data_IF_256022005912
#
_entry.id   IF_256022005912
#
_cell.length_a   1.000
_cell.length_b   1.000
_cell.length_c   1.000
_cell.angle_alpha   90.00
_cell.angle_beta   90.00
_cell.angle_gamma   90.00
#
_symmetry.space_group_name_H-M   'P 1'
#
loop_
_entity.id
_entity.type
_entity.pdbx_description
1 polymer ?
#
# COMPACT_ATOMS: atom_id res chain seq x y z
N UNK A 1 -44.46 -27.24 89.14
CA UNK A 1 -45.25 -26.02 89.02
C UNK A 1 -44.81 -25.55 87.84
N UNK A 2 -45.85 -25.81 86.92
CA UNK A 2 -46.18 -25.78 85.39
C UNK A 2 -46.32 -23.79 85.45
N UNK A 3 -45.96 -23.30 84.42
CA UNK A 3 -46.45 -22.65 83.18
C UNK A 3 -45.49 -22.16 81.61
N UNK A 4 -45.80 -22.36 80.80
CA UNK A 4 -44.91 -21.60 79.06
C UNK A 4 -45.74 -21.06 78.75
N UNK A 5 -45.25 -20.23 78.05
CA UNK A 5 -44.69 -18.99 77.18
C UNK A 5 -44.67 -18.07 76.45
N UNK A 6 -44.08 -16.93 76.45
CA UNK A 6 -43.42 -16.63 75.09
C UNK A 6 -42.97 -15.74 74.51
N UNK A 7 -42.67 -15.56 72.83
CA UNK A 7 -41.99 -15.68 72.21
C UNK A 7 -41.18 -14.19 71.70
N UNK A 8 -39.47 -14.05 71.36
CA UNK A 8 -39.53 -12.97 70.29
C UNK A 8 -38.39 -12.65 70.92
N UNK A 9 -36.98 -12.58 70.18
CA UNK A 9 -36.56 -12.80 68.37
C UNK A 9 -35.64 -13.27 68.59
N UNK A 10 -35.37 -13.59 66.93
CA UNK A 10 -34.06 -14.17 66.02
C UNK A 10 -32.81 -13.14 66.02
N UNK A 11 -32.00 -13.21 66.81
CA UNK A 11 -30.76 -12.66 66.31
C UNK A 11 -29.84 -13.35 65.23
N UNK A 12 -29.91 -13.95 63.75
CA UNK A 12 -28.77 -15.06 62.96
C UNK A 12 -27.22 -14.69 63.18
N UNK A 13 -26.23 -15.05 63.41
CA UNK A 13 -25.34 -15.24 63.82
C UNK A 13 -24.94 -15.41 62.44
N UNK A 14 -24.65 -13.81 61.34
CA UNK A 14 -24.12 -14.36 60.43
C UNK A 14 -22.79 -13.31 60.26
N UNK A 15 -21.55 -13.60 60.86
CA UNK A 15 -20.52 -12.67 60.10
C UNK A 15 -20.27 -13.04 59.26
N UNK A 16 -20.01 -12.35 57.81
CA UNK A 16 -19.17 -12.10 57.03
C UNK A 16 -18.44 -12.82 56.51
N UNK A 17 -18.69 -13.24 55.79
CA UNK A 17 -17.64 -14.47 54.64
C UNK A 17 -17.63 -13.21 53.38
N UNK A 18 -17.01 -11.77 54.00
CA UNK A 18 -16.22 -11.20 52.59
C UNK A 18 -15.46 -11.44 51.68
N UNK A 19 -16.70 -11.64 50.83
CA UNK A 19 -15.95 -11.98 49.30
C UNK A 19 -14.96 -11.15 49.13
N UNK A 20 -13.42 -11.89 49.11
CA UNK A 20 -11.66 -11.03 48.74
C UNK A 20 -12.24 -11.26 47.12
N UNK A 21 -13.11 -11.74 46.70
CA UNK A 21 -12.47 -12.41 45.02
C UNK A 21 -12.51 -11.24 43.86
N UNK A 22 -13.42 -10.37 44.74
CA UNK A 22 -13.94 -9.39 43.51
C UNK A 22 -13.25 -8.21 43.29
N UNK A 23 -12.17 -8.00 43.99
CA UNK A 23 -11.34 -6.37 43.42
C UNK A 23 -9.97 -6.64 42.98
N UNK A 24 -9.75 -7.48 43.38
CA UNK A 24 -8.38 -8.40 42.03
C UNK A 24 -8.62 -8.68 40.56
N UNK A 25 -9.37 -9.48 40.55
CA UNK A 25 -9.98 -10.12 39.09
C UNK A 25 -10.64 -9.03 38.71
N UNK A 26 -11.69 -7.57 39.02
CA UNK A 26 -11.87 -6.53 38.56
C UNK A 26 -10.91 -6.06 37.79
N UNK A 27 -9.70 -5.01 39.09
CA UNK A 27 -8.77 -4.59 38.51
C UNK A 27 -7.75 -5.23 37.20
N UNK A 28 -7.85 -6.68 37.33
CA UNK A 28 -7.15 -7.11 36.13
C UNK A 28 -7.65 -7.17 34.69
N UNK A 29 -9.28 -7.81 34.59
CA UNK A 29 -9.88 -7.38 33.82
C UNK A 29 -10.41 -6.07 33.37
N UNK A 30 -10.36 -4.98 33.78
CA UNK A 30 -10.48 -3.47 33.50
C UNK A 30 -8.99 -3.26 33.04
N UNK A 31 -7.87 -3.86 33.59
CA UNK A 31 -6.33 -3.55 32.50
C UNK A 31 -6.35 -3.89 31.71
N UNK A 32 -7.11 -4.94 31.09
CA UNK A 32 -6.59 -6.28 30.12
C UNK A 32 -7.55 -5.48 29.03
N UNK A 33 -8.83 -5.10 29.38
CA UNK A 33 -9.68 -4.16 28.64
C UNK A 33 -8.97 -2.57 28.31
N UNK A 34 -8.29 -1.70 28.99
CA UNK A 34 -7.63 -0.78 28.68
C UNK A 34 -6.63 -0.89 27.78
N UNK A 35 -5.91 -1.95 28.00
CA UNK A 35 -4.61 -2.46 26.89
C UNK A 35 -5.20 -2.73 25.67
N UNK A 36 -6.24 -3.46 25.88
CA UNK A 36 -7.32 -4.02 24.30
C UNK A 36 -7.43 -2.91 23.77
N UNK A 37 -8.18 -1.84 24.16
CA UNK A 37 -8.85 -0.46 23.94
C UNK A 37 -7.63 -0.08 23.36
N UNK A 38 -6.89 0.20 23.33
CA UNK A 38 -5.23 0.96 23.76
C UNK A 38 -4.56 0.58 22.39
N UNK A 39 -4.81 -0.85 22.39
CA UNK A 39 -4.06 -1.58 20.89
C UNK A 39 -5.10 -1.31 20.29
N UNK A 40 -6.12 -1.13 20.19
CA UNK A 40 -7.76 -1.15 18.89
C UNK A 40 -7.14 0.24 18.45
N UNK A 41 -7.26 1.30 19.66
CA UNK A 41 -7.05 2.60 19.09
C UNK A 41 -5.45 2.77 18.41
N UNK A 42 -4.51 2.50 18.89
CA UNK A 42 -3.02 2.38 18.82
C UNK A 42 -3.21 2.13 16.96
N UNK A 43 -3.96 0.54 16.54
CA UNK A 43 -3.77 -0.51 15.46
C UNK A 43 -4.88 0.98 14.31
N UNK A 44 -5.67 1.09 14.49
CA UNK A 44 -6.94 1.85 13.99
C UNK A 44 -5.31 3.55 13.37
N UNK A 45 -5.00 3.95 14.50
CA UNK A 45 -4.17 5.36 13.97
C UNK A 45 -3.30 4.95 12.71
N UNK A 46 -3.03 3.67 13.20
CA UNK A 46 -1.42 3.24 12.19
C UNK A 46 -1.79 2.60 11.31
N UNK A 47 -3.17 2.50 10.92
CA UNK A 47 -4.25 1.89 9.54
C UNK A 47 -4.52 3.52 8.62
N UNK A 48 -4.78 4.05 9.69
CA UNK A 48 -5.13 5.70 8.91
C UNK A 48 -4.15 5.74 8.30
N UNK A 49 -3.17 5.80 8.94
CA UNK A 49 -1.59 7.01 8.61
C UNK A 49 -1.19 6.01 7.34
N UNK A 50 -1.20 4.46 7.07
CA UNK A 50 -0.64 4.05 6.22
C UNK A 50 -1.60 4.27 5.09
N UNK A 51 -3.08 4.08 5.18
CA UNK A 51 -4.53 4.43 4.13
C UNK A 51 -3.92 5.94 3.17
N UNK A 52 -3.80 7.09 4.36
CA UNK A 52 -3.11 8.32 3.56
C UNK A 52 -2.21 8.29 2.72
N UNK A 53 -1.52 7.52 3.58
CA UNK A 53 -0.08 7.64 2.58
C UNK A 53 0.15 6.34 1.42
N UNK A 54 -0.77 5.45 1.29
CA UNK A 54 -1.37 4.90 0.23
C UNK A 54 -2.41 5.33 -0.36
N UNK A 55 -2.50 6.40 -0.20
CA UNK A 55 -3.74 6.90 -0.72
C UNK A 55 -3.37 8.43 -1.63
N UNK A 56 -2.28 8.80 -1.77
CA UNK A 56 -1.41 10.56 -2.24
C UNK A 56 -1.60 10.47 -3.57
N UNK A 57 -2.32 9.12 -4.61
CA UNK A 57 -2.82 9.92 -5.92
C UNK A 57 -3.96 10.26 -5.71
N UNK A 58 -4.53 11.21 -4.55
CA UNK A 58 -5.47 11.90 -4.58
C UNK A 58 -5.49 13.15 -5.62
N UNK A 59 -6.24 13.78 -6.11
CA UNK A 59 -6.20 15.19 -6.90
C UNK A 59 -6.17 16.02 -5.83
N UNK A 60 -4.59 16.80 -5.95
CA UNK A 60 -4.51 17.89 -4.83
C UNK A 60 -4.45 19.18 -5.69
N UNK A 61 -5.50 20.08 -5.38
CA UNK A 61 -5.43 21.61 -6.05
C UNK A 61 -4.32 22.38 -5.60
N UNK A 62 -3.98 21.75 -4.57
CA UNK A 62 -2.77 23.00 -4.27
C UNK A 62 -1.04 22.23 -4.29
N UNK A 63 -1.41 21.67 -4.69
CA UNK A 63 -0.02 20.70 -5.52
C UNK A 63 -0.06 20.11 -6.56
N UNK A 64 -0.04 21.27 -7.44
CA UNK A 64 -0.99 21.06 -9.09
C UNK A 64 0.14 20.44 -9.47
N UNK A 65 0.32 19.12 -9.72
CA UNK A 65 1.37 18.15 -10.24
C UNK A 65 0.54 17.82 -11.90
N UNK A 66 -0.31 18.10 -12.07
CA UNK A 66 -1.45 18.56 -13.21
C UNK A 66 -2.16 19.39 -13.03
N UNK A 67 -2.23 20.22 -14.65
CA UNK A 67 -2.81 21.45 -14.97
C UNK A 67 -4.10 21.32 -14.32
N UNK A 68 -5.27 20.00 -14.34
CA UNK A 68 -6.53 19.94 -13.91
C UNK A 68 -7.33 18.51 -13.69
N UNK A 69 -7.71 18.80 -12.32
CA UNK A 69 -8.63 17.21 -12.17
C UNK A 69 -9.00 16.46 -13.27
N UNK A 70 -9.35 17.03 -14.49
CA UNK A 70 -9.70 16.15 -15.21
C UNK A 70 -8.27 14.93 -15.89
N UNK A 71 -7.24 16.69 -16.13
CA UNK A 71 -5.99 15.96 -16.63
C UNK A 71 -4.94 14.75 -15.43
N UNK A 72 -5.54 14.98 -14.25
CA UNK A 72 -4.97 14.00 -12.87
C UNK A 72 -6.21 12.61 -13.65
N UNK A 73 -7.03 12.61 -13.85
CA UNK A 73 -8.10 11.59 -14.20
C UNK A 73 -7.72 10.53 -15.47
N UNK A 74 -7.67 11.44 -16.19
CA UNK A 74 -6.95 10.93 -17.93
C UNK A 74 -6.14 10.62 -17.61
N UNK A 75 -4.82 10.80 -17.10
CA UNK A 75 -3.55 9.98 -16.83
C UNK A 75 -3.11 9.05 -16.33
N UNK A 76 -4.57 8.95 -14.68
CA UNK A 76 -4.43 7.82 -14.22
C UNK A 76 -5.10 6.54 -14.58
N UNK A 77 -6.41 6.65 -15.78
CA UNK A 77 -7.03 6.12 -17.28
C UNK A 77 -5.76 5.69 -17.72
N UNK A 78 -4.79 6.09 -18.42
CA UNK A 78 -4.36 5.54 -19.69
C UNK A 78 -3.08 4.53 -18.20
N UNK A 79 -2.85 5.40 -17.62
CA UNK A 79 -1.72 4.37 -16.77
C UNK A 79 -2.15 2.59 -16.33
N UNK A 80 -3.52 3.13 -15.50
CA UNK A 80 -4.54 1.95 -15.56
C UNK A 80 -4.70 0.53 -16.70
N UNK A 81 -4.54 1.40 -17.87
CA UNK A 81 -4.61 0.94 -18.97
C UNK A 81 -3.20 0.00 -19.77
N UNK A 82 -2.11 1.16 -19.64
CA UNK A 82 -0.90 -0.08 -19.59
C UNK A 82 -0.71 -1.02 -18.64
N UNK A 83 -1.27 -0.92 -17.08
CA UNK A 83 -1.12 -1.70 -16.12
C UNK A 83 -1.41 -2.96 -16.49
N UNK A 84 -2.77 -2.95 -16.59
CA UNK A 84 -3.87 -3.62 -17.22
C UNK A 84 -3.36 -4.69 -18.52
N UNK A 85 -3.05 -4.00 -19.36
CA UNK A 85 -2.18 -4.52 -20.42
C UNK A 85 -0.99 -5.33 -20.24
N UNK A 86 -0.39 -4.93 -19.23
CA UNK A 86 0.93 -5.74 -18.88
C UNK A 86 0.89 -6.74 -17.94
N UNK A 87 -0.34 -6.82 -16.79
CA UNK A 87 -0.99 -7.66 -16.55
C UNK A 87 -1.39 -9.19 -17.79
N UNK A 88 -1.68 -8.70 -18.07
CA UNK A 88 -2.70 -9.46 -19.40
C UNK A 88 -1.57 -10.24 -19.98
N UNK A 89 -0.54 -9.47 -20.60
CA UNK A 89 0.52 -9.93 -21.48
C UNK A 89 1.59 -11.02 -20.81
N UNK A 90 1.96 -10.95 -19.47
CA UNK A 90 2.38 -11.82 -18.66
C UNK A 90 1.64 -12.67 -17.61
N UNK A 91 0.37 -12.70 -17.89
CA UNK A 91 0.00 -13.58 -16.79
C UNK A 91 0.14 -15.18 -16.68
N UNK A 92 0.64 -15.49 -18.07
CA UNK A 92 1.51 -17.00 -18.02
C UNK A 92 2.71 -16.89 -18.73
N UNK A 93 3.56 -16.39 -18.75
CA UNK A 93 4.73 -16.21 -18.88
C UNK A 93 6.12 -16.38 -17.91
N UNK A 94 6.67 -16.97 -17.94
CA UNK A 94 8.29 -17.01 -17.10
C UNK A 94 9.10 -15.64 -17.39
N UNK A 95 8.52 -14.54 -16.69
CA UNK A 95 9.63 -13.86 -16.42
C UNK A 95 11.17 -13.74 -16.09
N UNK A 96 11.11 -15.09 -15.70
CA UNK A 96 12.57 -15.27 -15.35
C UNK A 96 13.90 -15.31 -16.39
N UNK A 97 13.01 -15.65 -17.42
CA UNK A 97 13.28 -15.69 -19.13
C UNK A 97 14.14 -14.66 -19.56
N UNK A 98 15.49 -14.05 -19.96
CA UNK A 98 15.60 -12.54 -20.49
C UNK A 98 14.76 -12.60 -22.16
N UNK A 99 14.66 -14.12 -22.67
CA UNK A 99 14.06 -13.83 -24.02
C UNK A 99 12.34 -13.61 -24.01
N UNK A 100 11.86 -13.79 -22.66
CA UNK A 100 10.79 -13.86 -22.56
C UNK A 100 10.45 -11.47 -22.34
N UNK A 101 11.40 -11.60 -21.41
CA UNK A 101 10.86 -10.19 -20.70
C UNK A 101 11.49 -9.35 -22.08
N UNK A 102 12.38 -9.66 -22.81
CA UNK A 102 12.57 -8.88 -24.26
C UNK A 102 11.57 -8.49 -25.28
N UNK A 103 10.60 -9.96 -25.38
CA UNK A 103 9.35 -9.75 -25.98
C UNK A 103 8.36 -8.95 -25.44
N UNK A 104 8.24 -8.85 -23.50
CA UNK A 104 7.30 -7.87 -23.65
C UNK A 104 7.50 -6.57 -23.26
N UNK A 105 8.92 -5.98 -23.93
CA UNK A 105 9.76 -4.93 -23.66
C UNK A 105 8.89 -4.09 -25.19
N UNK A 106 9.36 -4.94 -26.38
CA UNK A 106 8.35 -4.73 -27.33
C UNK A 106 7.00 -4.69 -27.53
N UNK A 107 6.23 -5.37 -27.19
CA UNK A 107 4.70 -5.24 -26.53
C UNK A 107 4.65 -3.60 -26.13
N UNK A 108 5.37 -3.48 -24.93
CA UNK A 108 4.89 -2.57 -24.28
C UNK A 108 5.29 -1.21 -25.34
N UNK A 109 6.45 -1.34 -25.46
CA UNK A 109 6.88 -0.55 -26.96
C UNK A 109 5.86 -0.02 -27.86
N UNK A 110 5.43 -1.19 -28.64
CA UNK A 110 4.63 -1.04 -29.61
C UNK A 110 2.70 -0.62 -28.94
N UNK A 111 2.42 -0.66 -27.40
CA UNK A 111 1.69 -0.51 -27.45
C UNK A 111 1.51 1.43 -27.07
N UNK A 112 2.79 1.44 -26.34
CA UNK A 112 2.94 3.25 -26.46
C UNK A 112 2.90 3.64 -27.84
N UNK A 113 3.19 3.48 -29.13
CA UNK A 113 3.42 3.36 -30.49
C UNK A 113 1.90 2.87 -30.77
N UNK A 114 1.37 2.61 -30.42
CA UNK A 114 -0.57 2.65 -30.59
C UNK A 114 -1.22 3.37 -30.08
N UNK A 115 -0.93 4.02 -29.08
CA UNK A 115 -1.22 5.26 -28.44
C UNK A 115 -0.96 6.74 -29.04
N UNK A 116 -0.11 6.63 -30.07
CA UNK A 116 0.78 8.09 -30.37
C UNK A 116 1.62 8.69 -29.58
N UNK A 117 2.11 7.95 -28.50
CA UNK A 117 3.19 8.46 -27.72
C UNK A 117 4.98 8.20 -28.04
N UNK A 118 5.69 9.23 -27.89
CA UNK A 118 6.79 9.30 -28.19
C UNK A 118 7.40 8.16 -27.00
N UNK A 119 7.88 7.08 -27.46
CA UNK A 119 8.66 5.98 -26.59
C UNK A 119 10.46 6.54 -26.35
N UNK A 120 10.79 7.38 -27.40
CA UNK A 120 12.05 8.02 -26.66
C UNK A 120 12.11 8.71 -25.45
N UNK A 121 10.64 9.28 -25.27
CA UNK A 121 10.50 10.24 -24.22
C UNK A 121 9.52 9.40 -22.84
N UNK A 122 8.28 8.33 -23.43
CA UNK A 122 7.53 7.82 -22.56
C UNK A 122 7.84 6.20 -22.49
N UNK A 123 8.45 5.74 -21.15
CA UNK A 123 8.80 4.76 -21.03
C UNK A 123 8.03 3.87 -19.95
N UNK A 124 8.44 2.64 -19.36
CA UNK A 124 8.16 1.45 -18.21
C UNK A 124 9.12 1.29 -17.79
N UNK A 125 9.25 1.43 -16.29
CA UNK A 125 10.08 0.75 -16.20
C UNK A 125 9.37 -0.60 -14.52
N UNK A 126 9.21 -1.46 -14.70
CA UNK A 126 8.77 -2.98 -14.40
C UNK A 126 10.18 -3.26 -13.23
N UNK A 127 10.09 -3.33 -12.14
CA UNK A 127 11.09 -4.11 -10.65
C UNK A 127 10.58 -5.02 -10.09
N UNK A 128 11.07 -6.22 -10.32
CA UNK A 128 10.95 -7.01 -9.20
C UNK A 128 10.88 -7.10 -7.63
N UNK A 129 9.72 -7.76 -6.77
CA UNK A 129 10.09 -7.02 -5.69
C UNK A 129 11.09 -7.40 -4.80
N UNK A 130 12.26 -8.40 -5.24
CA UNK A 130 13.43 -8.56 -5.02
C UNK A 130 14.18 -7.38 -5.48
N UNK A 131 14.24 -6.38 -6.00
CA UNK A 131 15.31 -5.36 -6.47
C UNK A 131 16.12 -5.59 -7.55
N UNK A 132 16.14 -7.22 -7.97
CA UNK A 132 16.82 -7.48 -8.79
C UNK A 132 16.56 -7.16 -10.25
N UNK A 133 15.49 -7.30 -10.89
CA UNK A 133 15.16 -7.56 -12.30
C UNK A 133 14.48 -6.32 -12.52
N UNK A 134 14.63 -5.54 -13.50
CA UNK A 134 14.33 -4.23 -14.51
C UNK A 134 13.80 -4.60 -15.74
N UNK A 135 12.60 -4.86 -15.64
CA UNK A 135 12.10 -4.34 -17.41
C UNK A 135 12.27 -3.06 -17.51
N UNK A 136 13.01 -2.57 -18.84
CA UNK A 136 12.84 -0.99 -18.83
C UNK A 136 12.55 -0.81 -20.81
N UNK A 137 11.56 0.02 -20.65
CA UNK A 137 10.78 0.05 -22.08
C UNK A 137 11.70 0.81 -23.32
N UNK A 138 12.67 1.75 -22.50
CA UNK A 138 13.55 2.48 -23.31
C UNK A 138 14.32 3.70 -22.58
N UNK A 139 14.45 3.97 -21.95
CA UNK A 139 14.67 5.20 -20.84
C UNK A 139 15.73 4.43 -20.09
N UNK A 140 16.27 3.61 -19.89
CA UNK A 140 17.33 3.13 -18.87
C UNK A 140 17.18 3.75 -17.56
N UNK A 141 15.90 3.85 -17.14
CA UNK A 141 15.76 4.59 -15.76
C UNK A 141 15.66 3.66 -14.75
N UNK A 142 16.81 2.86 -14.82
CA UNK A 142 17.14 2.84 -13.72
C UNK A 142 18.32 4.06 -13.37
N UNK A 143 17.59 5.26 -12.82
CA UNK A 143 18.32 6.23 -12.09
C UNK A 143 19.21 5.21 -11.07
N UNK A 144 20.54 5.80 -11.14
CA UNK A 144 21.34 5.23 -9.98
C UNK A 144 20.46 5.11 -8.82
N UNK A 145 20.10 3.87 -7.79
CA UNK A 145 19.07 4.25 -7.09
C UNK A 145 19.87 4.74 -5.58
N UNK A 146 20.08 5.99 -6.22
CA UNK A 146 20.16 6.89 -4.97
C UNK A 146 20.04 6.91 -4.17
N UNK A 147 19.60 6.29 -3.23
CA UNK A 147 19.75 5.89 -1.43
C UNK A 147 18.61 6.69 -1.37
N UNK A 148 17.55 7.69 -1.71
CA UNK A 148 16.34 8.25 -1.23
C UNK A 148 15.20 8.37 -2.32
N UNK A 149 15.60 7.87 -3.81
CA UNK A 149 14.42 7.68 -4.85
C UNK A 149 13.97 6.76 -4.41
N UNK A 150 14.88 5.02 -3.75
CA UNK A 150 14.49 3.97 -4.34
C UNK A 150 13.05 3.32 -3.49
N UNK A 151 12.99 4.46 -2.69
CA UNK A 151 11.92 3.99 -1.50
C UNK A 151 10.35 4.28 -2.33
N UNK A 152 10.40 5.18 -3.22
CA UNK A 152 9.20 5.38 -3.85
C UNK A 152 8.69 4.50 -5.49
N UNK A 153 9.87 4.12 -6.20
CA UNK A 153 10.12 3.60 -7.36
C UNK A 153 9.78 1.55 -6.92
N UNK A 154 10.06 1.53 -6.07
CA UNK A 154 9.73 -0.33 -5.62
C UNK A 154 8.96 -0.38 -3.95
N UNK A 155 9.49 0.49 -3.07
CA UNK A 155 8.92 0.45 -1.85
C UNK A 155 8.15 0.60 -1.58
N UNK A 156 7.43 1.88 -1.77
CA UNK A 156 6.02 2.50 -1.49
C UNK A 156 4.95 1.33 -2.79
N UNK A 157 4.83 1.18 -4.04
CA UNK A 157 3.97 0.35 -4.58
C UNK A 157 4.00 -1.33 -3.91
N UNK A 158 5.04 -2.01 -3.27
CA UNK A 158 5.02 -2.98 -2.46
C UNK A 158 4.54 -2.81 -1.42
N UNK A 159 4.96 -1.56 -0.55
CA UNK A 159 3.95 -1.51 0.53
C UNK A 159 2.81 -1.00 0.66
N UNK A 160 2.30 -0.19 -0.37
CA UNK A 160 0.89 -0.32 -0.77
C UNK A 160 0.32 -1.50 -1.56
N UNK A 161 1.00 -2.30 -1.80
CA UNK A 161 0.25 -3.63 -2.70
C UNK A 161 -0.95 -4.11 -2.20
N UNK A 162 -1.83 -3.96 -1.15
CA UNK A 162 -2.64 -4.34 -0.52
C UNK A 162 -3.90 -3.56 -0.72
N UNK A 163 -3.19 -2.22 -0.70
CA UNK A 163 -4.27 -1.06 -1.14
C UNK A 163 -4.25 -0.52 -2.58
N UNK A 164 -5.66 0.34 -2.98
CA UNK A 164 -5.41 0.56 -4.30
C UNK A 164 -4.11 1.26 -4.77
N UNK A 165 -4.53 1.42 -6.41
CA UNK A 165 -3.31 1.93 -7.05
C UNK A 165 -2.77 2.95 -6.83
N UNK A 166 -1.55 3.37 -6.16
CA UNK A 166 -0.97 4.81 -5.89
C UNK A 166 0.39 4.61 -6.32
N UNK A 167 0.61 5.99 -6.92
CA UNK A 167 1.67 7.36 -6.13
C UNK A 167 2.28 8.17 -7.68
N UNK A 168 2.65 9.45 -7.03
CA UNK A 168 2.92 10.65 -7.78
C UNK A 168 4.51 10.94 -7.21
N UNK A 169 5.37 11.44 -7.46
CA UNK A 169 6.42 11.42 -7.18
C UNK A 169 7.35 12.24 -8.14
N UNK A 170 8.13 13.37 -7.79
CA UNK A 170 8.92 14.39 -8.74
C UNK A 170 10.71 13.63 -8.55
N UNK A 171 10.84 13.50 -10.01
CA UNK A 171 12.21 12.86 -9.90
C UNK A 171 13.20 13.50 -11.02
N UNK A 172 14.33 14.48 -10.73
CA UNK A 172 14.40 14.81 -11.90
C UNK A 172 15.64 13.61 -12.38
N UNK A 173 15.60 13.20 -13.72
CA UNK A 173 16.21 12.68 -14.55
C UNK A 173 17.48 13.22 -15.28
N UNK A 174 18.87 13.07 -14.62
CA UNK A 174 19.78 13.64 -15.39
C UNK A 174 20.81 13.04 -17.00
N UNK A 175 20.00 12.03 -17.37
CA UNK A 175 20.55 11.11 -18.69
C UNK A 175 19.51 11.83 -19.66
N UNK A 176 18.76 12.29 -19.40
CA UNK A 176 17.55 12.73 -20.24
C UNK A 176 17.31 14.85 -20.10
N UNK A 177 18.25 14.95 -19.01
CA UNK A 177 17.66 16.31 -18.26
C UNK A 177 16.65 16.94 -17.75
N UNK A 178 15.76 15.98 -18.02
CA UNK A 178 14.15 16.26 -17.42
C UNK A 178 13.83 16.18 -16.04
N UNK A 179 12.77 16.62 -15.97
CA UNK A 179 11.98 15.96 -14.52
C UNK A 179 11.28 15.20 -15.24
N UNK A 180 10.73 14.22 -14.56
CA UNK A 180 9.64 13.28 -14.72
C UNK A 180 8.62 12.77 -13.12
N UNK A 181 7.85 12.43 -13.92
CA UNK A 181 6.66 12.26 -12.92
C UNK A 181 5.85 10.98 -13.34
N UNK A 182 5.95 10.33 -12.29
CA UNK A 182 5.56 8.87 -12.40
C UNK A 182 4.55 8.28 -11.61
N UNK A 183 3.65 7.19 -12.53
CA UNK A 183 2.54 6.68 -12.05
C UNK A 183 2.98 5.06 -11.70
N UNK A 184 2.73 4.39 -10.15
CA UNK A 184 3.36 3.30 -9.86
C UNK A 184 2.47 2.41 -9.52
N UNK A 185 2.26 1.14 -9.28
CA UNK A 185 1.61 0.40 -8.71
C UNK A 185 2.38 -1.33 -8.61
N UNK A 186 1.96 -1.78 -7.45
CA UNK A 186 2.40 -3.39 -7.27
C UNK A 186 1.67 -3.98 -7.96
N UNK A 187 1.93 -5.04 -8.88
CA UNK A 187 1.11 -6.22 -9.56
C UNK A 187 1.50 -7.48 -9.58
N UNK A 188 0.77 -8.36 -9.07
CA UNK A 188 1.12 -9.67 -8.90
C UNK A 188 1.00 -10.45 -10.40
N UNK A 189 2.16 -11.21 -11.52
CA UNK A 189 1.39 -11.54 -12.35
C UNK A 189 3.29 -12.72 -12.35
N UNK A 190 3.25 -13.16 -13.80
CA UNK A 190 3.73 -14.19 -14.39
C UNK A 190 3.59 -15.33 -13.59
N UNK A 191 3.86 -16.87 -14.57
CA UNK A 191 3.75 -18.35 -13.74
C UNK A 191 4.43 -18.51 -12.72
N UNK A 192 5.43 -17.59 -12.05
CA UNK A 192 5.74 -17.74 -10.57
C UNK A 192 4.62 -16.74 -9.28
N UNK A 193 4.22 -15.87 -9.86
CA UNK A 193 3.04 -15.01 -8.89
C UNK A 193 3.79 -14.14 -8.51
N UNK A 194 4.49 -13.52 -8.56
CA UNK A 194 6.12 -12.78 -8.56
C UNK A 194 4.97 -11.35 -7.96
N UNK A 195 5.59 -9.77 -7.01
CA UNK A 195 5.26 -9.15 -7.22
C UNK A 195 6.16 -7.68 -8.15
N UNK A 196 5.49 -7.56 -8.64
CA UNK A 196 6.55 -6.46 -9.64
C UNK A 196 5.79 -5.08 -9.28
N UNK A 197 6.62 -3.94 -9.53
CA UNK A 197 6.13 -2.61 -8.89
C UNK A 197 6.63 -2.11 -10.56
N UNK A 198 5.46 -2.07 -11.08
CA UNK A 198 5.16 -1.38 -12.56
C UNK A 198 4.86 -0.25 -12.25
N UNK A 199 5.57 0.88 -13.38
CA UNK A 199 5.95 2.20 -13.27
C UNK A 199 5.71 2.69 -14.84
N UNK A 200 5.47 3.97 -15.02
CA UNK A 200 4.94 4.46 -15.93
C UNK A 200 5.26 5.87 -15.87
N UNK A 201 6.87 6.24 -16.64
CA UNK A 201 7.12 7.40 -16.85
C UNK A 201 7.32 8.58 -17.69
N UNK A 202 6.87 9.98 -17.70
CA UNK A 202 6.51 10.95 -17.71
C UNK A 202 6.80 11.82 -17.75
N UNK A 203 7.68 12.92 -18.67
CA UNK A 203 8.43 13.81 -18.94
C UNK A 203 7.60 15.36 -18.07
N UNK A 204 8.21 16.25 -17.57
CA UNK A 204 7.17 17.44 -17.57
C UNK A 204 8.49 18.75 -17.86
N UNK A 205 7.64 18.96 -18.71
CA UNK A 205 8.47 20.11 -19.56
C UNK A 205 7.87 21.78 -18.36
#
# INVERSE_FOLDING_TARGET
MTIEPTVADADHAICSSSASVGRHDVLLASALFVVLVAALLGSAMAYTDVEEFCEDSKWDSTQPAFASFNAFWAERAQFLEFRDYFLQITSSVDLGNTTVEAGIIDLLNAKLTQKGFDNTVLSFTITRSNGDITIDSQLGVNPVIDNHGGRYSLGKPMLCRDFHTVVFDYTYVTRTGLQYRFWSQAVQTSVQKQFFAFRWNIPVQ
#
